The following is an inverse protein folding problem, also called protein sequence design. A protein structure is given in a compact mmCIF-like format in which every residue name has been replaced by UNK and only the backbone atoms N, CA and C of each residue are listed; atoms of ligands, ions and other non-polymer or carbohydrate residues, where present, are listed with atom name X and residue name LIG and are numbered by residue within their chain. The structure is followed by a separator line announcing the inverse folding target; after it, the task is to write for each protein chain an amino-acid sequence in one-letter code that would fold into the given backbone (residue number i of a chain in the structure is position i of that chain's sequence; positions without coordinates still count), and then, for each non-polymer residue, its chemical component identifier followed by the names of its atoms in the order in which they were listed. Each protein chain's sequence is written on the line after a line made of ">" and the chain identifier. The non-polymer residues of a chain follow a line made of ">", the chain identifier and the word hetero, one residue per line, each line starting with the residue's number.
data_IF_450205064532
#
_entry.id   IF_450205064532
#
_cell.length_a   1.000
_cell.length_b   1.000
_cell.length_c   1.000
_cell.angle_alpha   90.00
_cell.angle_beta   90.00
_cell.angle_gamma   90.00
#
_symmetry.space_group_name_H-M   'P 1'
#
loop_
_entity.id
_entity.type
_entity.pdbx_description
1 polymer ?
#
# COMPACT_ATOMS: atom_id res chain seq x y z
N UNK A 1 4.55 -14.95 -1.28
CA UNK A 1 4.65 -13.71 -0.01
C UNK A 1 4.00 -12.78 -0.71
N UNK A 2 3.31 -12.14 -0.11
CA UNK A 2 1.96 -10.94 -0.45
C UNK A 2 2.62 -9.70 -1.17
N UNK A 3 2.27 -8.98 -2.05
CA UNK A 3 3.06 -7.79 -2.85
C UNK A 3 1.50 -6.87 -2.11
N UNK A 4 2.17 -5.60 -1.75
CA UNK A 4 1.45 -4.69 -1.48
C UNK A 4 2.00 -3.21 -1.80
N UNK A 5 0.89 -2.85 -1.95
CA UNK A 5 0.99 -1.10 -2.43
C UNK A 5 0.50 -0.15 -0.89
N UNK A 6 1.09 0.47 -0.28
CA UNK A 6 0.44 1.23 0.75
C UNK A 6 1.21 2.65 0.11
N UNK A 7 -0.21 3.79 0.46
CA UNK A 7 0.09 5.17 0.27
C UNK A 7 -0.46 6.38 0.84
N UNK A 8 -0.15 7.21 1.40
CA UNK A 8 -0.60 8.17 2.32
C UNK A 8 -2.22 8.74 1.89
N UNK A 9 -2.74 8.16 2.92
CA UNK A 9 -5.11 8.26 2.87
C UNK A 9 -5.24 9.56 2.06
N UNK A 10 -4.65 10.69 2.27
CA UNK A 10 -4.93 12.24 2.08
C UNK A 10 -5.26 12.25 0.49
N UNK A 11 -4.20 11.28 -0.36
CA UNK A 11 -4.30 11.17 -1.66
C UNK A 11 -4.80 10.30 -2.66
N UNK A 12 -5.46 10.48 -3.91
CA UNK A 12 -5.63 9.86 -4.56
C UNK A 12 -4.94 9.17 -5.37
N UNK A 13 -5.80 7.86 -5.49
CA UNK A 13 -4.78 6.67 -5.97
C UNK A 13 -3.50 6.87 -7.09
N UNK A 14 -4.28 7.69 -8.12
CA UNK A 14 -3.24 8.00 -9.05
C UNK A 14 -2.37 8.87 -8.70
N UNK A 15 -2.54 9.56 -7.75
CA UNK A 15 -1.54 11.04 -7.32
C UNK A 15 -0.21 10.17 -7.01
N UNK A 16 -1.02 8.72 -5.90
CA UNK A 16 0.46 8.08 -5.07
C UNK A 16 1.00 7.03 -5.98
N UNK A 17 0.61 6.57 -6.91
CA UNK A 17 1.08 6.21 -8.15
C UNK A 17 2.76 6.82 -8.60
N UNK A 18 2.11 8.11 -8.80
CA UNK A 18 3.02 9.37 -9.15
C UNK A 18 4.24 10.10 -8.37
N UNK A 19 4.15 9.81 -6.81
CA UNK A 19 4.84 10.37 -5.87
C UNK A 19 5.08 9.07 -5.15
N UNK A 20 6.71 8.53 -5.27
CA UNK A 20 7.27 7.69 -4.56
C UNK A 20 7.75 8.04 -3.04
N UNK A 21 7.48 9.30 -2.81
CA UNK A 21 7.73 9.53 -1.46
C UNK A 21 6.57 9.60 -0.35
N UNK A 22 5.36 9.39 -1.33
CA UNK A 22 3.80 8.91 -0.29
C UNK A 22 3.23 7.74 -0.54
N UNK A 23 4.41 6.89 -1.55
CA UNK A 23 3.85 5.41 -1.55
C UNK A 23 5.09 4.39 -1.14
N UNK A 24 4.19 3.42 -0.52
CA UNK A 24 5.77 2.15 -0.32
C UNK A 24 5.01 0.92 -0.92
N UNK A 25 6.23 0.38 -1.65
CA UNK A 25 5.95 -1.30 -2.14
C UNK A 25 6.48 -2.34 -1.55
N UNK A 26 6.04 -2.96 -0.39
CA UNK A 26 6.96 -4.12 -0.25
C UNK A 26 6.30 -5.71 -0.30
N UNK A 27 7.03 -6.12 -0.19
CA UNK A 27 6.84 -8.25 0.38
C UNK A 27 6.54 -8.76 1.17
N UNK A 28 5.70 -8.73 1.77
CA UNK A 28 5.44 -8.70 3.33
C UNK A 28 4.84 -10.54 3.03
N UNK A 29 4.80 -11.71 4.10
CA UNK A 29 4.36 -12.60 4.48
C UNK A 29 2.50 -12.09 4.89
N UNK A 30 1.95 -10.95 5.60
CA UNK A 30 1.30 -10.95 6.34
C UNK A 30 0.76 -9.67 5.98
N UNK A 31 -1.20 -9.22 5.87
CA UNK A 31 -1.15 -8.30 6.05
C UNK A 31 -1.07 -7.60 7.23
N UNK A 32 -1.12 -8.27 8.47
CA UNK A 32 -0.82 -7.53 9.92
C UNK A 32 0.59 -6.89 10.08
N UNK A 33 1.45 -7.35 9.05
CA UNK A 33 2.73 -6.75 8.88
C UNK A 33 2.83 -5.67 8.34
N UNK A 34 2.09 -5.60 7.26
CA UNK A 34 1.97 -4.29 6.58
C UNK A 34 1.14 -3.37 7.03
N UNK A 35 -0.26 -3.68 7.78
CA UNK A 35 -0.36 -2.67 8.14
C UNK A 35 0.39 -1.81 9.86
N UNK A 36 1.02 -2.58 10.73
CA UNK A 36 2.26 -2.67 11.73
C UNK A 36 3.40 -1.08 10.90
N UNK A 37 4.08 -1.36 9.26
CA UNK A 37 4.64 -1.15 8.70
C UNK A 37 3.67 0.36 8.32
N UNK A 38 3.07 0.45 7.67
CA UNK A 38 2.32 1.93 7.65
C UNK A 38 1.95 2.30 8.63
N UNK A 39 1.48 2.06 10.01
CA UNK A 39 1.08 2.82 11.18
C UNK A 39 2.31 3.15 11.54
N UNK A 40 3.66 2.97 11.11
CA UNK A 40 4.84 3.42 11.78
C UNK A 40 5.17 4.24 10.94
N UNK A 41 4.95 4.68 9.11
CA UNK A 41 5.69 5.78 8.38
C UNK A 41 4.51 6.97 8.59
N UNK A 42 3.35 6.52 8.74
CA UNK A 42 2.07 7.73 8.66
C UNK A 42 1.18 7.50 9.55
N UNK A 43 1.22 7.11 10.68
CA UNK A 43 0.51 6.76 11.50
C UNK A 43 -0.70 6.36 11.12
N UNK A 44 -1.64 5.27 12.37
CA UNK A 44 -2.82 4.81 12.30
C UNK A 44 -3.79 5.47 11.66
N UNK A 45 -4.75 4.56 10.55
CA UNK A 45 -5.46 5.61 9.94
C UNK A 45 -5.42 6.82 9.33
N UNK A 46 -4.23 7.00 8.60
CA UNK A 46 -3.40 7.85 7.64
C UNK A 46 -3.00 6.83 6.29
N UNK A 47 -3.27 6.00 6.24
CA UNK A 47 -2.55 5.30 4.98
C UNK A 47 -3.83 4.55 4.30
N UNK A 48 -3.90 4.44 2.84
CA UNK A 48 -4.51 3.27 2.13
C UNK A 48 -3.74 2.19 1.90
N UNK A 49 -4.09 1.06 1.97
CA UNK A 49 -3.36 -0.23 2.15
C UNK A 49 -3.95 -1.27 0.79
N UNK A 50 -3.09 -1.70 -0.28
CA UNK A 50 -3.80 -2.47 -1.60
C UNK A 50 -2.85 -3.39 -1.43
N UNK A 51 -3.66 -5.02 -1.54
CA UNK A 51 -2.78 -5.92 -2.39
C UNK A 51 -2.90 -5.95 -3.81
N UNK A 52 -1.62 -6.30 -4.43
CA UNK A 52 -1.78 -6.62 -5.88
C UNK A 52 -2.16 -8.31 -6.09
N UNK A 53 -3.39 -8.28 -7.14
CA UNK A 53 -3.81 -9.56 -7.51
C UNK A 53 -3.08 -10.15 -8.38
N UNK A 54 -2.43 -9.43 -9.37
CA UNK A 54 -1.96 -10.20 -10.41
C UNK A 54 -0.14 -8.73 -10.13
N UNK A 55 0.74 -9.35 -9.73
CA UNK A 55 2.07 -8.54 -9.60
C UNK A 55 2.75 -8.50 -11.10
N UNK A 56 2.28 -9.24 -12.11
CA UNK A 56 2.72 -9.08 -13.35
C UNK A 56 1.84 -7.42 -14.33
N UNK A 57 0.49 -7.73 -13.75
CA UNK A 57 -0.52 -6.75 -13.75
C UNK A 57 -0.01 -5.59 -12.40
N UNK A 58 0.29 -4.28 -12.65
CA UNK A 58 0.53 -3.43 -11.69
C UNK A 58 -0.82 -2.32 -11.76
N UNK A 59 -1.64 -2.62 -12.34
CA UNK A 59 -2.66 -2.34 -12.51
C UNK A 59 -3.96 -3.01 -11.82
N UNK A 60 -3.67 -4.34 -11.26
CA UNK A 60 -4.76 -5.35 -10.49
C UNK A 60 -4.54 -5.25 -8.37
N UNK A 61 -5.10 -4.14 -8.24
CA UNK A 61 -5.08 -4.01 -6.72
C UNK A 61 -6.28 -4.05 -6.17
N UNK A 62 -6.63 -5.23 -4.77
CA UNK A 62 -7.51 -5.01 -3.92
C UNK A 62 -7.34 -4.42 -2.85
N UNK A 63 -7.87 -3.45 -2.43
CA UNK A 63 -8.27 -2.41 -1.61
C UNK A 63 -8.31 -3.20 0.17
N UNK A 64 -7.34 -3.18 0.68
CA UNK A 64 -7.84 -3.82 2.30
C UNK A 64 -8.02 -2.86 3.61
N UNK A 65 -7.51 -1.52 2.94
CA UNK A 65 -7.92 -0.65 4.05
C UNK A 65 -7.96 1.13 3.52
#
# INVERSE_FOLDING_TARGET
>A
MDKYFAYKGKKKLTEAKKSQTDNEKFHLGSVDIAIKRCNRIWGEGNFKLYRFQDFNNNDTYEMIL
#
